data_IF_287771492481
#
_entry.id   IF_287771492481
#
_cell.length_a   1.000
_cell.length_b   1.000
_cell.length_c   1.000
_cell.angle_alpha   90.00
_cell.angle_beta   90.00
_cell.angle_gamma   90.00
#
_symmetry.space_group_name_H-M   'P 1'
#
loop_
_entity.id
_entity.type
_entity.pdbx_description
1 polymer ?
#
# COMPACT_ATOMS: atom_id res chain seq x y z
N UNK A 1 -44.30 12.31 29.13
CA UNK A 1 -44.74 11.20 28.54
C UNK A 1 -42.73 10.31 27.94
N UNK A 2 -42.59 9.24 28.82
CA UNK A 2 -41.30 9.45 28.88
C UNK A 2 -41.08 7.78 27.69
N UNK A 3 -40.62 7.84 26.82
CA UNK A 3 -40.33 7.56 25.73
C UNK A 3 -38.83 6.47 26.03
N UNK A 4 -39.28 5.26 26.82
CA UNK A 4 -38.23 4.39 27.03
C UNK A 4 -37.79 3.62 25.32
N UNK A 5 -36.38 3.84 25.23
CA UNK A 5 -35.43 3.58 24.32
C UNK A 5 -35.82 1.75 24.47
N UNK A 6 -36.25 1.51 23.70
CA UNK A 6 -35.97 -0.26 23.68
C UNK A 6 -34.81 -0.43 22.58
N UNK A 7 -33.93 -0.93 23.47
CA UNK A 7 -32.86 -1.72 22.49
C UNK A 7 -33.28 -3.10 21.86
N UNK A 8 -33.38 -2.69 20.47
CA UNK A 8 -34.10 -3.87 19.87
C UNK A 8 -32.87 -4.69 19.49
N UNK A 9 -32.73 -5.75 19.71
CA UNK A 9 -31.50 -6.67 19.63
C UNK A 9 -32.33 -7.79 19.11
N UNK A 10 -33.24 -8.32 17.82
CA UNK A 10 -33.83 -9.35 17.56
C UNK A 10 -32.92 -10.34 17.61
N UNK A 11 -33.34 -11.85 18.58
CA UNK A 11 -32.27 -12.93 18.37
C UNK A 11 -31.14 -12.57 19.38
N UNK A 12 -30.88 -11.46 20.29
CA UNK A 12 -30.10 -11.17 20.88
C UNK A 12 -28.70 -11.17 20.01
N UNK A 13 -28.61 -10.91 18.88
CA UNK A 13 -27.55 -10.06 18.10
C UNK A 13 -27.17 -9.35 17.96
N UNK A 14 -26.54 -8.19 18.16
CA UNK A 14 -26.44 -6.76 18.17
C UNK A 14 -26.35 -6.50 16.82
N UNK A 15 -27.40 -5.26 16.58
CA UNK A 15 -27.86 -4.61 15.06
C UNK A 15 -26.59 -3.60 14.98
N UNK A 16 -26.29 -3.81 13.85
CA UNK A 16 -25.28 -2.59 13.26
C UNK A 16 -25.41 -0.89 14.14
N UNK A 17 -24.85 -0.57 14.97
CA UNK A 17 -24.78 0.92 15.54
C UNK A 17 -25.11 1.92 14.30
N UNK A 18 -25.86 3.27 14.33
CA UNK A 18 -25.55 4.14 13.28
C UNK A 18 -24.67 4.96 13.37
N UNK A 19 -23.95 5.50 12.48
CA UNK A 19 -23.12 6.54 12.87
C UNK A 19 -23.60 8.11 13.16
N UNK A 20 -22.45 9.03 13.04
CA UNK A 20 -23.03 10.67 12.90
C UNK A 20 -23.87 10.75 12.22
N UNK A 21 -24.74 11.78 12.03
CA UNK A 21 -25.60 12.16 11.01
C UNK A 21 -24.62 13.26 10.10
N UNK A 22 -24.38 12.73 9.19
CA UNK A 22 -23.96 13.68 8.20
C UNK A 22 -24.34 14.63 7.14
N UNK A 23 -25.38 14.01 6.83
CA UNK A 23 -26.15 14.49 5.79
C UNK A 23 -28.06 14.72 5.66
N UNK A 24 -27.89 14.57 6.99
CA UNK A 24 -29.61 14.14 7.27
C UNK A 24 -30.11 12.71 7.05
N UNK A 25 -29.29 11.76 7.44
CA UNK A 25 -29.23 10.21 7.11
C UNK A 25 -28.66 9.20 8.04
N UNK A 26 -29.07 9.00 9.46
CA UNK A 26 -28.54 7.89 10.19
C UNK A 26 -28.48 6.77 8.84
N UNK A 27 -26.82 6.07 8.54
CA UNK A 27 -26.72 5.21 8.03
C UNK A 27 -25.80 4.19 8.59
N UNK A 28 -25.86 3.08 8.44
CA UNK A 28 -25.31 1.86 9.18
C UNK A 28 -23.87 1.86 9.13
N UNK A 29 -23.41 1.19 10.62
CA UNK A 29 -21.76 1.48 10.39
C UNK A 29 -21.45 -0.06 10.11
N UNK A 30 -20.73 -0.76 9.44
CA UNK A 30 -19.89 -2.24 9.03
C UNK A 30 -18.82 -1.84 9.34
N UNK A 31 -18.51 -2.42 10.49
CA UNK A 31 -17.01 -2.87 11.12
C UNK A 31 -16.37 -3.96 10.04
N UNK A 32 -14.78 -3.49 9.41
CA UNK A 32 -14.56 -4.57 8.89
C UNK A 32 -12.95 -4.54 9.11
N UNK A 33 -12.01 -5.62 8.85
CA UNK A 33 -10.94 -6.20 9.09
C UNK A 33 -10.76 -6.30 8.03
N UNK A 34 -9.83 -5.23 7.16
CA UNK A 34 -8.98 -5.42 5.90
C UNK A 34 -7.48 -6.06 6.03
N UNK A 35 -7.34 -7.45 5.46
CA UNK A 35 -5.92 -7.82 5.51
C UNK A 35 -5.94 -9.07 6.76
N UNK A 36 -4.72 -9.20 7.19
CA UNK A 36 -3.57 -9.28 6.32
C UNK A 36 -3.27 -10.23 4.86
N UNK A 37 -4.24 -10.95 4.73
CA UNK A 37 -4.67 -12.12 3.88
C UNK A 37 -4.96 -11.58 2.36
N UNK A 38 -5.96 -10.66 2.58
CA UNK A 38 -6.05 -9.74 1.22
C UNK A 38 -5.21 -9.74 -0.06
N UNK A 39 -5.72 -10.03 -0.96
CA UNK A 39 -4.78 -10.85 -2.50
C UNK A 39 -4.03 -9.02 -2.76
N UNK A 40 -3.09 -8.95 -2.75
CA UNK A 40 -2.29 -7.55 -3.05
C UNK A 40 -2.53 -6.70 -2.10
N UNK A 41 -1.85 -7.12 -1.00
CA UNK A 41 -2.11 -6.77 0.59
C UNK A 41 -0.66 -6.35 1.12
N UNK A 42 -0.06 -5.55 2.10
CA UNK A 42 1.08 -5.78 2.49
C UNK A 42 0.80 -6.95 3.56
N UNK A 43 1.48 -7.64 3.66
CA UNK A 43 2.01 -8.56 4.54
C UNK A 43 2.19 -8.02 6.05
N UNK A 44 1.37 -8.67 7.37
CA UNK A 44 0.81 -8.45 8.22
C UNK A 44 0.23 -6.90 8.96
N UNK A 45 -0.19 -6.13 7.43
CA UNK A 45 -0.90 -5.02 7.83
C UNK A 45 -1.92 -5.69 7.73
N UNK A 46 -3.31 -5.29 9.27
CA UNK A 46 -4.54 -4.78 9.43
C UNK A 46 -4.95 -3.47 9.38
N UNK A 47 -5.98 -3.54 8.69
CA UNK A 47 -6.60 -2.18 8.38
C UNK A 47 -8.31 -2.14 8.96
N UNK A 48 -8.40 -1.85 10.29
CA UNK A 48 -9.44 -2.39 11.21
C UNK A 48 -10.23 -1.08 10.43
N UNK A 49 -11.85 -1.07 9.50
CA UNK A 49 -12.03 0.49 9.03
C UNK A 49 -13.68 0.05 9.86
N UNK A 50 -14.19 1.41 10.22
CA UNK A 50 -15.62 1.45 9.99
C UNK A 50 -15.95 1.83 8.35
N UNK A 51 -17.42 1.37 8.01
CA UNK A 51 -17.63 1.16 6.90
C UNK A 51 -19.02 1.96 6.85
N UNK A 52 -19.42 2.90 5.66
CA UNK A 52 -20.73 3.77 5.48
C UNK A 52 -20.83 2.96 4.29
N UNK A 53 -21.94 2.01 3.61
CA UNK A 53 -21.90 1.95 2.27
C UNK A 53 -20.54 1.12 1.86
N UNK A 54 -19.77 1.99 0.98
CA UNK A 54 -18.14 1.51 0.36
C UNK A 54 -17.40 2.47 0.58
N UNK A 55 -17.81 3.51 1.60
CA UNK A 55 -16.66 4.53 1.65
C UNK A 55 -16.02 3.99 3.55
N UNK A 56 -14.95 4.65 3.68
CA UNK A 56 -14.35 4.12 4.82
C UNK A 56 -14.95 5.32 5.84
N UNK A 57 -15.33 5.61 6.94
CA UNK A 57 -15.81 6.51 7.63
C UNK A 57 -14.27 6.75 9.00
N UNK A 58 -13.89 5.53 9.56
CA UNK A 58 -12.77 5.62 10.44
C UNK A 58 -11.54 4.60 9.81
N UNK A 59 -10.41 4.58 9.88
CA UNK A 59 -9.11 3.59 9.84
C UNK A 59 -8.60 4.28 11.19
N UNK A 60 -8.27 2.49 11.64
CA UNK A 60 -7.20 2.02 12.70
C UNK A 60 -6.20 0.86 12.24
N UNK A 61 -4.99 1.61 11.61
CA UNK A 61 -3.88 0.11 11.61
C UNK A 61 -3.73 -0.27 12.69
N UNK A 62 -3.20 -1.66 12.02
CA UNK A 62 -2.43 -2.61 13.27
C UNK A 62 -1.96 -3.22 12.40
N UNK A 63 -0.31 -2.97 12.42
CA UNK A 63 0.30 -3.72 11.86
C UNK A 63 1.11 -5.10 13.09
N UNK A 64 1.23 -6.04 12.23
CA UNK A 64 1.68 -7.54 12.89
C UNK A 64 3.42 -7.33 12.51
N UNK A 65 3.97 -7.05 13.23
CA UNK A 65 5.51 -6.63 12.69
C UNK A 65 6.79 -7.24 13.96
N UNK A 66 7.99 -7.15 14.53
CA UNK A 66 8.16 -7.57 15.75
C UNK A 66 8.39 -6.45 16.74
N UNK A 67 8.25 -6.49 17.92
CA UNK A 67 8.42 -5.48 18.74
C UNK A 67 9.41 -4.86 18.67
N UNK A 68 9.19 -3.32 18.09
CA UNK A 68 10.16 -2.03 18.48
C UNK A 68 11.71 -2.51 18.05
N UNK A 69 12.26 -3.69 17.75
CA UNK A 69 13.96 -3.15 18.05
C UNK A 69 14.24 -3.20 16.64
N UNK A 70 14.02 -1.83 15.94
CA UNK A 70 14.58 -1.56 14.59
C UNK A 70 16.05 -1.94 14.72
N UNK A 71 16.51 -3.03 15.01
CA UNK A 71 17.64 -3.46 13.96
C UNK A 71 17.62 -3.32 12.81
N UNK A 72 18.69 -2.23 11.98
CA UNK A 72 19.03 -2.06 10.47
C UNK A 72 18.81 -3.57 10.03
N UNK A 73 17.78 -3.87 9.09
CA UNK A 73 18.28 -5.38 8.50
C UNK A 73 19.29 -5.38 7.38
N UNK A 74 20.47 -5.97 7.12
CA UNK A 74 21.11 -5.72 6.52
C UNK A 74 21.00 -5.21 5.04
N UNK A 75 21.49 -4.40 4.03
CA UNK A 75 21.20 -3.75 2.87
C UNK A 75 21.09 -4.85 1.91
N UNK A 76 19.90 -5.50 1.49
CA UNK A 76 19.59 -6.57 0.26
C UNK A 76 20.93 -6.44 -0.33
N UNK A 77 20.97 -7.12 -1.60
CA UNK A 77 21.91 -6.55 -2.55
C UNK A 77 20.96 -5.67 -3.63
N UNK A 78 21.36 -4.98 -4.43
CA UNK A 78 20.83 -4.64 -5.42
C UNK A 78 19.44 -4.95 -6.06
N UNK A 79 19.75 -6.02 -6.62
CA UNK A 79 18.52 -7.09 -7.21
C UNK A 79 17.48 -7.60 -6.61
N UNK A 80 17.96 -7.84 -5.26
CA UNK A 80 16.41 -8.28 -4.48
C UNK A 80 16.13 -6.88 -3.68
N UNK A 81 16.20 -5.69 -4.17
CA UNK A 81 15.65 -4.68 -3.76
C UNK A 81 15.09 -4.16 -4.92
N UNK A 82 15.18 -4.61 -6.07
CA UNK A 82 15.03 -3.93 -7.71
C UNK A 82 13.27 -5.39 -7.71
N UNK A 83 13.97 -6.68 -7.31
CA UNK A 83 12.95 -7.43 -7.33
C UNK A 83 11.88 -6.86 -6.41
N UNK A 84 12.00 -6.60 -5.14
CA UNK A 84 10.51 -6.07 -4.02
C UNK A 84 10.17 -5.19 -4.60
N UNK A 85 10.99 -4.23 -5.06
CA UNK A 85 10.30 -2.97 -5.66
C UNK A 85 9.35 -3.35 -7.42
N UNK A 86 9.70 -4.17 -7.73
CA UNK A 86 8.71 -4.84 -8.81
C UNK A 86 7.45 -5.56 -8.44
N UNK A 87 7.56 -6.20 -7.24
CA UNK A 87 6.63 -6.79 -6.58
C UNK A 87 5.40 -5.86 -6.48
N UNK A 88 5.94 -4.46 -5.71
CA UNK A 88 4.91 -3.77 -5.54
C UNK A 88 4.16 -3.25 -7.04
N UNK A 89 4.87 -2.69 -7.66
CA UNK A 89 4.35 -2.42 -8.74
C UNK A 89 3.18 -3.22 -9.71
N UNK A 90 3.64 -4.63 -9.42
CA UNK A 90 2.92 -5.45 -9.63
C UNK A 90 1.11 -5.37 -9.21
N UNK A 91 1.70 -5.60 -7.84
CA UNK A 91 0.71 -5.19 -6.74
C UNK A 91 -0.61 -4.07 -7.02
N UNK A 92 0.43 -2.59 -7.34
CA UNK A 92 -0.28 -1.88 -7.55
C UNK A 92 -1.04 -1.77 -9.08
N UNK A 93 -0.11 -2.79 -10.33
CA UNK A 93 -0.89 -2.84 -11.41
C UNK A 93 -2.19 -3.49 -11.63
N UNK A 94 -2.34 -4.58 -10.91
CA UNK A 94 -3.32 -5.69 -11.10
C UNK A 94 -4.16 -5.19 -10.01
N UNK A 95 -4.25 -4.38 -8.99
CA UNK A 95 -5.20 -3.48 -8.78
C UNK A 95 -6.34 -2.18 -9.52
N UNK A 96 -5.05 -1.35 -9.93
CA UNK A 96 -6.01 -0.72 -10.79
C UNK A 96 -6.26 -0.91 -12.28
N UNK A 97 -6.14 -2.58 -12.66
CA UNK A 97 -6.73 -3.30 -13.61
C UNK A 97 -5.86 -3.07 -14.89
N UNK A 98 -4.29 -3.23 -14.60
CA UNK A 98 -3.72 -2.77 -15.78
C UNK A 98 -2.65 -4.49 -16.00
N UNK A 99 -3.73 -5.91 -15.89
CA UNK A 99 -3.46 -7.25 -16.28
C UNK A 99 -2.04 -6.95 -17.53
N UNK A 100 -1.94 -6.37 -18.11
CA UNK A 100 -0.93 -6.22 -19.22
C UNK A 100 0.41 -6.01 -18.59
N UNK A 101 0.10 -4.51 -17.92
CA UNK A 101 1.78 -4.40 -17.44
C UNK A 101 1.74 -5.46 -16.54
N UNK A 102 1.39 -5.38 -15.69
CA UNK A 102 1.87 -6.55 -14.27
C UNK A 102 2.09 -7.88 -14.73
N UNK A 103 1.65 -8.15 -15.89
CA UNK A 103 2.20 -9.48 -16.29
C UNK A 103 3.75 -9.12 -16.90
N UNK A 104 4.23 -7.98 -17.50
CA UNK A 104 5.44 -7.33 -17.75
C UNK A 104 6.10 -7.21 -16.49
N UNK A 105 5.81 -6.78 -15.51
CA UNK A 105 6.18 -6.85 -14.17
C UNK A 105 6.93 -7.61 -13.74
N UNK A 106 5.79 -8.76 -13.57
CA UNK A 106 6.03 -10.30 -12.75
C UNK A 106 7.46 -10.73 -14.02
N UNK A 107 7.43 -10.61 -15.33
CA UNK A 107 8.89 -11.54 -15.87
C UNK A 107 9.47 -11.07 -16.05
N UNK A 108 9.95 -9.43 -15.36
CA UNK A 108 11.24 -8.65 -15.24
C UNK A 108 11.35 -8.89 -13.69
N UNK A 109 10.69 -9.23 -12.67
CA UNK A 109 10.87 -9.86 -11.20
C UNK A 109 11.02 -11.73 -11.49
N UNK A 110 10.73 -12.31 -12.39
CA UNK A 110 11.36 -13.71 -12.79
C UNK A 110 12.93 -13.72 -13.28
N UNK A 111 13.46 -12.31 -13.63
CA UNK A 111 14.71 -12.04 -14.33
C UNK A 111 15.60 -11.87 -13.13
N UNK A 112 15.46 -11.14 -12.22
CA UNK A 112 15.99 -10.23 -11.29
C UNK A 112 15.83 -10.91 -10.13
N UNK A 113 15.03 -12.45 -10.05
CA UNK A 113 15.36 -13.70 -8.61
C UNK A 113 15.97 -14.69 -9.91
N UNK A 114 16.37 -15.07 -10.83
CA UNK A 114 17.18 -15.95 -11.29
C UNK A 114 18.17 -16.30 -10.66
N UNK A 115 18.89 -17.37 -11.07
CA UNK A 115 20.49 -17.78 -9.99
C UNK A 115 21.40 -16.83 -10.85
N UNK A 116 21.19 -16.11 -11.99
CA UNK A 116 22.37 -15.67 -12.27
C UNK A 116 21.67 -14.60 -12.91
N UNK A 117 21.51 -12.83 -12.82
CA UNK A 117 20.66 -12.13 -13.72
C UNK A 117 21.07 -11.46 -14.50
N UNK A 118 20.53 -11.63 -15.43
CA UNK A 118 21.48 -10.79 -16.90
C UNK A 118 20.44 -9.75 -17.07
N UNK A 119 21.92 -8.51 -16.55
CA UNK A 119 21.57 -7.18 -16.24
C UNK A 119 20.93 -6.28 -17.62
N UNK A 120 21.16 -7.02 -18.80
CA UNK A 120 20.89 -6.52 -20.13
C UNK A 120 19.57 -7.05 -20.88
N UNK A 121 18.56 -8.09 -19.65
CA UNK A 121 17.56 -8.42 -20.19
C UNK A 121 16.86 -7.87 -19.62
N UNK A 122 17.19 -7.84 -18.17
CA UNK A 122 16.56 -6.89 -16.99
C UNK A 122 16.28 -5.29 -17.43
N UNK A 123 17.12 -4.88 -17.06
CA UNK A 123 17.23 -3.58 -18.15
C UNK A 123 16.35 -2.87 -19.49
N UNK A 124 16.50 -3.96 -20.68
CA UNK A 124 15.19 -3.81 -21.51
C UNK A 124 13.64 -4.24 -21.04
N UNK A 125 13.90 -5.14 -19.97
CA UNK A 125 12.53 -5.15 -19.56
C UNK A 125 11.78 -4.02 -18.62
N UNK A 126 12.62 -3.43 -18.06
CA UNK A 126 12.24 -2.49 -16.72
C UNK A 126 12.46 -0.82 -18.01
N UNK A 127 12.82 -0.53 -18.95
CA UNK A 127 12.56 0.56 -19.65
C UNK A 127 11.43 0.25 -20.49
N UNK A 128 11.09 -1.03 -21.06
CA UNK A 128 9.87 -1.20 -21.90
C UNK A 128 8.88 -1.07 -20.67
N UNK A 129 8.79 -1.41 -19.87
CA UNK A 129 7.16 -1.55 -18.76
C UNK A 129 7.41 0.12 -18.32
N UNK A 130 8.34 0.65 -18.19
CA UNK A 130 8.16 2.26 -18.05
C UNK A 130 8.00 3.18 -18.55
N UNK A 131 8.24 2.90 -19.99
CA UNK A 131 7.75 3.14 -21.46
C UNK A 131 6.21 3.35 -21.44
N UNK A 132 5.62 1.82 -21.29
CA UNK A 132 4.02 1.54 -21.47
C UNK A 132 3.38 2.48 -20.10
N UNK A 133 3.73 2.09 -18.73
CA UNK A 133 3.18 3.04 -17.75
C UNK A 133 3.09 4.64 -18.15
N UNK A 134 4.52 5.60 -18.46
CA UNK A 134 4.34 6.81 -18.67
C UNK A 134 3.76 6.85 -20.14
N UNK A 135 3.52 6.20 -21.13
CA UNK A 135 2.47 6.71 -21.92
C UNK A 135 0.98 6.31 -21.70
N UNK A 136 0.43 5.66 -20.91
CA UNK A 136 -0.39 5.60 -20.36
C UNK A 136 -1.32 6.96 -19.83
N UNK A 137 -2.68 7.55 -20.72
CA UNK A 137 -3.15 8.78 -19.96
C UNK A 137 -4.17 8.05 -18.71
N UNK A 138 -4.62 6.60 -19.36
CA UNK A 138 -5.83 6.30 -18.85
C UNK A 138 -5.36 5.67 -16.87
N UNK A 139 -4.19 5.27 -17.22
CA UNK A 139 -3.30 4.84 -16.04
C UNK A 139 -3.23 6.17 -15.10
N UNK A 140 -2.41 6.81 -15.50
CA UNK A 140 -2.09 8.30 -15.21
C UNK A 140 -3.70 8.80 -14.63
N UNK A 141 -4.52 8.85 -15.15
CA UNK A 141 -5.79 9.88 -14.86
C UNK A 141 -6.71 8.58 -13.75
N UNK A 142 -6.72 7.59 -13.55
CA UNK A 142 -7.07 6.80 -12.56
C UNK A 142 -6.04 6.41 -11.30
N UNK A 143 -4.47 6.85 -10.98
CA UNK A 143 -4.35 7.05 -10.13
C UNK A 143 -3.62 8.48 -10.23
N UNK A 144 -3.98 9.20 -10.17
CA UNK A 144 -3.49 10.60 -10.35
C UNK A 144 -4.82 11.19 -8.91
N UNK A 145 -4.31 12.26 -8.04
CA UNK A 145 -4.49 12.80 -7.01
C UNK A 145 -4.57 12.12 -5.78
N UNK A 146 -4.64 10.55 -6.04
CA UNK A 146 -4.65 9.45 -4.95
C UNK A 146 -3.91 9.89 -3.67
N UNK A 147 -4.40 9.65 -2.82
CA UNK A 147 -3.62 9.73 -1.67
C UNK A 147 -2.09 10.67 -1.97
N UNK A 148 -2.34 11.80 -2.51
CA UNK A 148 -1.28 13.18 -2.35
C UNK A 148 -0.84 13.69 -1.14
N UNK A 149 0.74 13.17 -1.17
CA UNK A 149 1.64 13.49 0.08
C UNK A 149 2.06 15.16 0.13
N UNK A 150 2.37 15.76 0.66
CA UNK A 150 3.18 17.08 0.44
C UNK A 150 4.62 16.26 0.63
N UNK A 151 5.44 17.21 0.07
CA UNK A 151 6.50 17.24 0.64
C UNK A 151 7.52 17.49 2.11
N UNK A 152 6.41 18.57 2.87
CA UNK A 152 6.89 19.08 3.88
C UNK A 152 6.05 17.68 5.19
N UNK A 153 5.03 17.17 4.55
CA UNK A 153 4.33 15.72 5.26
C UNK A 153 4.84 15.06 5.04
N UNK A 154 6.02 14.46 4.07
CA UNK A 154 6.63 13.70 4.30
C UNK A 154 8.30 13.41 5.47
N UNK A 155 8.76 14.59 5.26
CA UNK A 155 9.61 14.84 6.58
C UNK A 155 8.84 15.29 8.09
N UNK A 156 7.68 15.64 8.49
CA UNK A 156 7.13 15.77 9.32
C UNK A 156 6.61 14.24 9.59
N UNK A 157 6.49 12.73 9.22
CA UNK A 157 6.24 11.32 9.33
C UNK A 157 7.68 10.62 9.23
N UNK A 158 8.67 11.15 9.11
CA UNK A 158 9.90 10.50 8.72
C UNK A 158 10.07 9.54 7.58
N UNK A 159 9.32 10.07 6.54
CA UNK A 159 9.07 8.64 5.29
C UNK A 159 9.81 9.19 4.25
N UNK A 160 10.23 8.55 3.88
CA UNK A 160 11.66 8.89 2.67
C UNK A 160 10.93 10.49 1.45
N UNK A 161 11.22 11.18 0.83
CA UNK A 161 10.56 12.25 0.16
C UNK A 161 10.57 11.35 -0.93
N UNK A 162 11.14 10.75 -1.69
CA UNK A 162 11.13 9.77 -2.72
C UNK A 162 9.66 9.59 -2.60
N UNK A 163 8.89 9.06 -1.76
CA UNK A 163 6.80 8.51 -1.64
C UNK A 163 6.08 9.73 -1.88
N UNK A 164 6.91 11.20 -1.79
CA UNK A 164 5.60 12.40 -2.02
C UNK A 164 4.91 12.24 -3.05
N UNK A 165 3.81 13.46 -3.53
CA UNK A 165 3.48 13.11 -5.12
C UNK A 165 1.99 12.20 -4.38
N UNK A 166 1.20 11.70 -5.65
CA UNK A 166 0.52 11.23 -5.82
C UNK A 166 0.60 9.53 -6.11
N UNK A 167 -0.20 8.66 -5.90
CA UNK A 167 -0.14 7.48 -6.26
C UNK A 167 0.76 7.08 -7.90
N UNK A 168 0.16 7.83 -8.77
CA UNK A 168 0.99 7.63 -9.68
C UNK A 168 2.41 8.21 -9.82
N UNK A 169 2.58 9.13 -8.63
CA UNK A 169 3.91 9.72 -8.99
C UNK A 169 4.92 8.52 -8.34
N UNK A 170 4.49 7.96 -7.12
CA UNK A 170 5.29 6.90 -6.29
C UNK A 170 5.32 6.00 -7.18
N UNK A 171 4.46 5.60 -8.31
CA UNK A 171 4.37 4.22 -9.39
C UNK A 171 5.26 4.66 -10.20
N UNK A 172 5.81 5.73 -10.52
CA UNK A 172 6.76 6.19 -11.41
C UNK A 172 8.45 6.58 -10.75
N UNK A 173 8.55 6.89 -9.29
CA UNK A 173 9.68 6.73 -8.54
C UNK A 173 10.12 4.90 -8.29
N UNK A 174 9.14 4.37 -7.94
CA UNK A 174 9.36 2.67 -8.04
C UNK A 174 10.07 2.26 -9.41
N UNK A 175 9.55 2.64 -10.31
CA UNK A 175 10.39 2.27 -11.12
C UNK A 175 11.41 2.42 -11.94
N UNK A 176 11.69 3.81 -11.53
CA UNK A 176 13.18 5.01 -11.30
C UNK A 176 13.88 4.11 -10.63
N UNK A 177 13.51 3.77 -9.27
CA UNK A 177 14.72 2.49 -8.46
C UNK A 177 14.87 1.60 -9.05
N UNK A 178 13.89 1.18 -9.93
CA UNK A 178 14.22 -0.06 -10.57
C UNK A 178 15.14 -0.43 -11.65
N UNK A 179 15.16 0.82 -12.39
CA UNK A 179 15.95 1.14 -13.28
C UNK A 179 17.37 1.23 -12.74
N UNK A 180 17.61 2.23 -11.79
CA UNK A 180 19.00 2.62 -11.27
C UNK A 180 19.51 0.94 -10.59
N UNK A 181 18.69 0.66 -9.79
CA UNK A 181 19.31 -0.72 -8.87
C UNK A 181 20.01 -1.81 -10.40
N UNK A 182 18.77 -2.04 -11.63
CA UNK A 182 19.40 -2.70 -12.50
C UNK A 182 20.55 -2.00 -13.37
N UNK A 183 20.84 -1.27 -12.94
CA UNK A 183 22.36 -0.25 -13.75
C UNK A 183 23.27 -0.19 -12.82
N UNK A 184 22.90 -0.64 -11.88
CA UNK A 184 24.09 -1.20 -10.79
C UNK A 184 24.64 0.35 -9.92
N UNK A 185 23.26 1.19 -10.22
CA UNK A 185 23.66 2.54 -9.84
C UNK A 185 23.58 2.29 -8.05
N UNK A 186 24.87 2.96 -7.05
CA UNK A 186 24.76 2.07 -5.82
C UNK A 186 23.88 3.92 -5.14
N UNK A 187 22.98 4.83 -5.83
CA UNK A 187 22.90 5.91 -4.99
C UNK A 187 20.80 5.50 -5.43
N UNK A 188 20.31 4.39 -5.29
CA UNK A 188 19.17 4.66 -5.45
C UNK A 188 18.49 4.40 -4.07
N UNK A 189 17.70 5.35 -4.21
CA UNK A 189 16.87 5.99 -2.72
C UNK A 189 16.21 4.67 -2.51
N UNK A 190 15.98 4.13 -1.13
CA UNK A 190 15.66 3.47 0.21
C UNK A 190 14.29 3.66 -0.03
N UNK A 191 13.11 2.96 -0.40
CA UNK A 191 11.41 3.53 -0.39
C UNK A 191 10.80 2.84 1.09
N UNK A 192 11.73 3.17 1.67
CA UNK A 192 10.81 2.32 2.68
C UNK A 192 10.50 3.55 4.06
N UNK A 193 9.09 2.78 4.60
CA UNK A 193 7.89 3.71 5.16
C UNK A 193 8.01 3.07 6.68
N UNK A 194 8.73 3.83 7.75
CA UNK A 194 8.75 3.54 8.99
C UNK A 194 7.03 3.57 9.30
N UNK A 195 7.21 2.17 10.62
CA UNK A 195 5.72 1.73 11.45
C UNK A 195 4.79 2.92 11.92
N UNK A 196 5.61 3.69 12.53
CA UNK A 196 5.28 4.53 12.58
C UNK A 196 4.79 6.15 11.66
N UNK A 197 5.17 5.49 10.46
CA UNK A 197 4.37 6.38 9.40
C UNK A 197 3.04 6.19 8.90
N UNK A 198 3.25 4.93 9.05
CA UNK A 198 1.91 3.91 8.67
C UNK A 198 0.81 4.33 9.61
N UNK A 199 1.49 3.62 10.72
CA UNK A 199 -0.02 4.48 11.80
C UNK A 199 -0.49 5.58 11.90
N UNK A 200 0.48 6.85 11.41
CA UNK A 200 0.01 8.21 11.82
C UNK A 200 -1.06 8.84 10.18
N UNK A 201 -0.05 8.40 9.84
CA UNK A 201 -0.46 8.89 7.90
C UNK A 201 -1.48 8.20 7.65
N UNK A 202 -1.71 6.59 7.51
CA UNK A 202 -2.62 5.75 6.81
C UNK A 202 -4.16 6.29 6.91
N UNK A 203 -4.58 6.35 8.18
CA UNK A 203 -5.94 6.53 8.06
C UNK A 203 -6.65 8.25 7.87
N UNK A 204 -5.56 8.89 7.52
CA UNK A 204 -5.54 10.29 6.97
C UNK A 204 -5.88 10.08 5.29
N UNK A 205 -5.31 9.50 5.17
CA UNK A 205 -5.13 8.95 3.64
C UNK A 205 -6.13 7.95 2.89
N UNK A 206 -6.94 7.10 3.82
CA UNK A 206 -7.94 6.33 3.33
C UNK A 206 -9.24 6.67 3.43
N UNK A 207 -9.72 7.14 5.03
CA UNK A 207 -10.71 7.98 5.25
C UNK A 207 -11.40 8.58 4.11
N UNK A 208 -12.84 8.23 4.07
CA UNK A 208 -13.38 9.07 2.69
C UNK A 208 -13.39 8.38 1.26
N UNK A 209 -12.06 7.26 1.70
CA UNK A 209 -12.24 6.97 0.11
C UNK A 209 -13.35 5.18 0.29
N UNK A 210 -13.71 4.98 -1.22
CA UNK A 210 -14.17 4.06 -0.86
C UNK A 210 -13.12 2.68 -0.80
N UNK A 211 -13.46 1.34 -0.73
CA UNK A 211 -12.39 0.32 -0.40
C UNK A 211 -11.65 0.06 -1.03
N UNK A 212 -12.24 -0.26 -2.75
CA UNK A 212 -11.00 -0.28 -3.76
C UNK A 212 -10.08 0.29 -3.60
N UNK A 213 -10.30 1.86 -3.72
CA UNK A 213 -9.53 3.48 -4.17
C UNK A 213 -8.34 2.95 -2.45
N UNK A 214 -9.09 3.08 -1.57
CA UNK A 214 -8.01 2.19 -0.36
C UNK A 214 -7.09 1.37 -0.01
N UNK A 215 -7.28 0.73 -1.08
CA UNK A 215 -6.38 -0.95 -1.68
C UNK A 215 -5.62 -0.07 -2.58
N UNK A 216 -5.65 0.38 -3.74
CA UNK A 216 -4.65 1.51 -4.53
C UNK A 216 -4.01 2.35 -3.85
N UNK A 217 -4.45 2.76 -2.98
CA UNK A 217 -3.51 3.81 -2.13
C UNK A 217 -2.36 3.26 -1.01
N UNK A 218 -2.62 1.89 -0.25
CA UNK A 218 -2.27 0.88 0.15
C UNK A 218 -1.22 0.26 -0.81
N UNK A 219 -1.44 -0.09 -1.73
CA UNK A 219 -0.54 -0.14 -2.85
C UNK A 219 0.26 0.13 -3.22
N UNK A 220 0.18 1.29 -3.64
CA UNK A 220 0.90 2.16 -4.03
C UNK A 220 2.32 2.87 -2.67
N UNK A 221 1.78 3.03 -1.70
CA UNK A 221 2.75 3.28 -0.19
C UNK A 221 3.83 2.37 -0.46
N UNK A 222 3.32 1.02 -0.56
CA UNK A 222 4.06 -0.05 -0.72
C UNK A 222 5.04 -0.85 0.66
N UNK A 223 3.98 -0.42 1.28
CA UNK A 223 3.99 -1.20 2.87
C UNK A 223 5.02 -2.49 3.13
N UNK A 224 6.10 -2.14 3.82
CA UNK A 224 6.82 -3.76 4.01
C UNK A 224 6.90 -3.75 5.81
N UNK A 225 6.26 -4.79 5.96
CA UNK A 225 6.26 -4.65 7.32
C UNK A 225 7.21 -5.96 7.56
N UNK A 226 8.48 -6.07 8.45
CA UNK A 226 9.46 -7.17 8.55
C UNK A 226 8.71 -8.15 9.11
N UNK A 227 8.88 -9.49 8.99
CA UNK A 227 8.40 -10.71 9.64
C UNK A 227 9.00 -10.66 10.97
N UNK A 228 8.35 -10.66 11.93
CA UNK A 228 8.39 -11.01 13.53
C UNK A 228 9.65 -12.65 13.44
N UNK A 229 10.99 -12.01 13.77
CA UNK A 229 11.38 -13.28 14.32
C UNK A 229 10.98 -14.17 15.07
N UNK A 230 10.05 -15.33 15.22
CA UNK A 230 9.36 -15.88 15.93
C UNK A 230 10.41 -16.88 16.22
N UNK A 231 11.31 -16.72 17.49
CA UNK A 231 11.50 -17.79 18.02
C UNK A 231 13.02 -18.17 18.09
N UNK A 232 13.81 -18.08 18.06
CA UNK A 232 15.13 -18.71 18.98
C UNK A 232 14.45 -19.03 20.31
N UNK A 233 14.11 -20.30 20.56
CA UNK A 233 13.71 -21.39 21.86
C UNK A 233 12.67 -22.85 21.72
N UNK A 234 13.45 -23.66 21.31
CA UNK A 234 13.35 -24.70 22.30
C UNK A 234 14.85 -25.56 21.76
#
# INVERSE_FOLDING_TARGET
>A
MDHSDMEMAPAGIALAQGGEDRDGLEMDELHVRLGPFLAYWPAGLVLRCALQGDVITAAQPQLMGAASNEQPQPPLGSWMQAARQTDHIVDLLVLAGWPRAAARARRLREVLLGHTVDSRVAGQQVDALATVVRRSRVLRWALRDLALIAVDDSDRYGMPAALAGDTYDRLLTRLDVVQRAVGDEADAPQLHMPDSAVEHMLPALVEGLDVATARLVVAGLGIELSPAERGHHA
#
